data_IF_252230753745
#
_entry.id   IF_252230753745
#
_cell.length_a   1.000
_cell.length_b   1.000
_cell.length_c   1.000
_cell.angle_alpha   90.00
_cell.angle_beta   90.00
_cell.angle_gamma   90.00
#
_symmetry.space_group_name_H-M   'P 1'
#
loop_
_entity.id
_entity.type
_entity.pdbx_description
1 polymer ?
#
# COMPACT_ATOMS: atom_id res chain seq x y z
N UNK A 1 2.14 -5.81 17.59
CA UNK A 1 1.02 -4.93 16.96
C UNK A 1 0.32 -5.26 15.74
N UNK A 2 -0.79 -5.10 15.13
CA UNK A 2 -1.10 -5.12 13.85
C UNK A 2 -0.50 -3.75 13.15
N UNK A 3 -0.56 -4.28 11.87
CA UNK A 3 -0.15 -2.82 11.27
C UNK A 3 -0.87 -1.70 10.95
N UNK A 4 -2.00 -1.79 10.98
CA UNK A 4 -2.65 -0.96 11.32
C UNK A 4 -2.76 -0.16 12.14
N UNK A 5 -2.35 -0.45 13.42
CA UNK A 5 -2.04 0.19 14.73
C UNK A 5 -0.34 0.68 15.01
N UNK A 6 0.09 0.82 13.81
CA UNK A 6 1.56 0.95 13.60
C UNK A 6 1.91 1.79 12.93
N UNK A 7 2.06 3.53 13.51
CA UNK A 7 1.71 4.78 12.66
C UNK A 7 3.28 4.65 12.10
N UNK A 8 4.19 4.50 12.13
CA UNK A 8 5.65 4.16 11.71
C UNK A 8 5.60 3.51 10.52
N UNK A 9 5.10 2.21 10.31
CA UNK A 9 4.66 1.23 9.55
C UNK A 9 3.82 1.81 8.47
N UNK A 10 2.69 2.47 8.90
CA UNK A 10 2.01 3.11 8.12
C UNK A 10 2.11 4.33 6.81
N UNK A 11 3.17 5.07 7.75
CA UNK A 11 3.68 6.10 6.88
C UNK A 11 5.14 5.66 6.03
N UNK A 12 5.78 4.36 6.54
CA UNK A 12 6.76 3.63 5.79
C UNK A 12 6.16 2.92 4.23
N UNK A 13 5.19 2.95 4.70
CA UNK A 13 4.45 2.36 3.57
C UNK A 13 3.81 3.26 2.38
N UNK A 14 3.03 4.49 2.97
CA UNK A 14 2.58 5.32 2.27
C UNK A 14 3.87 6.32 1.50
N UNK A 15 5.14 6.40 2.34
CA UNK A 15 6.06 6.79 1.30
C UNK A 15 6.64 5.74 0.06
N UNK A 16 6.53 4.58 0.24
CA UNK A 16 6.89 3.33 -0.69
C UNK A 16 6.22 3.71 -1.45
N UNK A 17 4.69 4.04 -1.52
CA UNK A 17 4.13 4.12 -2.57
C UNK A 17 4.45 5.39 -3.69
N UNK A 18 4.45 6.24 -2.76
CA UNK A 18 4.17 7.34 -3.55
C UNK A 18 6.30 7.37 -4.41
N UNK A 19 6.74 7.05 -3.83
CA UNK A 19 8.06 6.69 -4.78
C UNK A 19 8.60 5.77 -5.74
N UNK A 20 7.35 4.78 -4.94
CA UNK A 20 7.38 3.24 -6.47
C UNK A 20 6.61 4.00 -7.65
N UNK A 21 5.35 4.66 -7.36
CA UNK A 21 4.37 4.64 -8.39
C UNK A 21 4.30 6.34 -8.69
N UNK A 22 5.43 7.22 -8.35
CA UNK A 22 6.35 8.36 -8.59
C UNK A 22 4.75 9.07 -8.83
N UNK A 23 4.26 9.32 -7.80
CA UNK A 23 3.01 9.92 -7.84
C UNK A 23 3.60 11.31 -6.85
N UNK A 24 3.12 13.00 -7.31
CA UNK A 24 3.74 13.91 -6.55
C UNK A 24 2.59 14.32 -5.73
N UNK A 25 2.89 13.51 -4.62
CA UNK A 25 1.61 14.03 -3.29
C UNK A 25 2.41 13.68 -2.39
N UNK A 26 2.25 14.45 -0.96
CA UNK A 26 2.94 14.72 -0.31
C UNK A 26 2.22 13.07 0.88
N UNK A 27 3.43 12.21 1.43
CA UNK A 27 3.16 10.64 2.01
C UNK A 27 1.80 11.01 3.10
N UNK A 28 2.03 11.94 3.82
CA UNK A 28 0.92 12.96 5.12
C UNK A 28 -0.55 12.99 4.57
N UNK A 29 -0.57 13.06 2.90
CA UNK A 29 -1.68 13.47 2.68
C UNK A 29 -2.80 12.05 2.23
N UNK A 30 -1.90 11.06 2.49
CA UNK A 30 -2.66 9.66 2.61
C UNK A 30 -3.35 9.31 3.40
N UNK A 31 -4.85 9.08 3.30
CA UNK A 31 -5.70 8.66 4.98
C UNK A 31 -5.78 6.93 4.70
N UNK A 32 -5.69 7.13 5.90
CA UNK A 32 -5.11 5.28 5.96
C UNK A 32 -6.72 4.24 5.78
N UNK A 33 -7.93 4.71 5.39
CA UNK A 33 -8.78 4.33 5.14
C UNK A 33 -9.68 4.75 3.75
N UNK A 34 -8.67 5.36 3.16
CA UNK A 34 -8.96 5.49 1.59
C UNK A 34 -8.62 4.33 0.93
N UNK A 35 -9.25 4.20 -0.10
CA UNK A 35 -9.19 2.95 -1.16
C UNK A 35 -7.74 3.46 -1.78
N UNK A 36 -6.91 2.41 -2.75
CA UNK A 36 -5.74 3.16 -3.02
C UNK A 36 -5.80 2.77 -4.78
N UNK A 37 -6.89 2.08 -4.63
CA UNK A 37 -6.92 1.47 -6.73
C UNK A 37 -8.77 1.94 -7.02
N UNK A 38 -8.52 1.76 -8.18
CA UNK A 38 -9.30 2.80 -9.24
C UNK A 38 -9.95 4.38 -9.41
N UNK A 39 -10.63 4.53 -10.07
CA UNK A 39 -10.76 5.99 -10.97
C UNK A 39 -11.47 6.39 -9.46
N UNK A 40 -12.26 6.00 -8.29
CA UNK A 40 -12.53 6.74 -7.29
C UNK A 40 -12.00 6.85 -6.09
N UNK A 41 -10.52 6.18 -5.69
CA UNK A 41 -9.36 6.47 -5.59
C UNK A 41 -8.92 7.56 -5.17
N UNK A 42 -8.28 8.19 -4.30
CA UNK A 42 -7.80 9.34 -4.08
C UNK A 42 -6.54 9.65 -5.37
N UNK A 43 -5.61 8.22 -5.35
CA UNK A 43 -4.06 7.66 -5.81
C UNK A 43 -4.45 7.30 -7.35
N UNK A 44 -5.35 6.50 -7.13
CA UNK A 44 -6.08 6.39 -8.85
C UNK A 44 -5.53 5.36 -9.12
N UNK A 45 -4.89 4.40 -8.52
CA UNK A 45 -3.59 3.61 -8.76
C UNK A 45 -4.41 2.21 -9.75
N UNK A 46 -3.31 2.18 -10.69
CA UNK A 46 -3.58 1.00 -11.99
C UNK A 46 -3.11 -0.45 -11.68
N UNK A 47 -3.05 -1.30 -12.52
CA UNK A 47 -2.45 -2.53 -12.28
C UNK A 47 -1.27 -2.65 -12.45
N UNK A 48 -0.36 -1.54 -13.09
CA UNK A 48 1.10 -0.97 -13.18
C UNK A 48 1.77 -0.31 -11.76
N UNK A 49 1.29 -0.14 -11.59
CA UNK A 49 1.22 0.62 -9.54
C UNK A 49 1.59 -0.44 -9.15
N UNK A 50 0.35 -1.68 -9.09
CA UNK A 50 0.19 -2.67 -7.85
C UNK A 50 1.37 -3.36 -8.28
N UNK A 51 1.84 -3.94 -9.35
CA UNK A 51 2.64 -4.63 -9.56
C UNK A 51 4.39 -3.89 -8.94
N UNK A 52 4.65 -2.82 -9.39
CA UNK A 52 5.73 -1.91 -8.59
C UNK A 52 5.71 -2.01 -7.16
N UNK A 53 4.48 -1.41 -6.41
CA UNK A 53 4.15 -1.66 -5.11
C UNK A 53 4.58 -3.42 -4.49
N UNK A 54 4.10 -4.53 -5.26
CA UNK A 54 4.62 -6.05 -4.93
C UNK A 54 5.82 -5.92 -5.08
N UNK A 55 6.55 -5.40 -6.24
CA UNK A 55 8.04 -5.54 -6.21
C UNK A 55 8.78 -4.80 -4.87
N UNK A 56 8.50 -4.06 -4.78
CA UNK A 56 9.09 -2.90 -3.78
C UNK A 56 8.94 -3.62 -2.18
N UNK A 57 7.54 -4.56 -2.09
CA UNK A 57 7.41 -4.79 -0.86
C UNK A 57 7.71 -6.21 -0.41
N UNK A 58 8.22 -6.92 -1.27
CA UNK A 58 9.16 -8.25 -1.66
C UNK A 58 10.37 -7.56 -0.99
N UNK A 59 10.90 -6.69 -1.87
CA UNK A 59 12.27 -6.27 -1.83
C UNK A 59 12.48 -5.73 -0.24
N UNK A 60 11.87 -5.17 0.06
CA UNK A 60 11.42 -4.33 1.58
C UNK A 60 11.20 -5.28 2.92
N UNK A 61 10.11 -6.17 2.76
CA UNK A 61 9.61 -6.93 3.80
C UNK A 61 10.08 -8.64 3.71
N UNK A 62 10.07 -8.60 2.33
CA UNK A 62 10.03 -10.14 2.22
C UNK A 62 8.65 -10.95 2.02
N UNK A 63 7.72 -9.82 1.95
CA UNK A 63 6.34 -10.56 1.62
C UNK A 63 5.89 -10.73 0.24
N UNK A 64 5.17 -11.40 -0.24
CA UNK A 64 5.35 -11.81 -1.38
C UNK A 64 3.18 -11.93 -1.86
N UNK A 65 3.09 -11.22 -2.85
CA UNK A 65 1.53 -11.11 -3.63
C UNK A 65 1.70 -11.93 -4.47
N UNK A 66 0.99 -12.74 -4.30
CA UNK A 66 0.73 -13.88 -5.55
C UNK A 66 -0.36 -13.98 -7.01
N UNK A 67 -1.27 -13.24 -6.36
CA UNK A 67 -2.56 -13.12 -7.28
C UNK A 67 -3.15 -11.89 -7.52
N UNK A 68 -4.04 -11.61 -8.22
CA UNK A 68 -4.77 -10.24 -8.18
C UNK A 68 -5.76 -9.84 -7.32
N UNK A 69 -6.62 -10.78 -7.13
CA UNK A 69 -7.70 -11.38 -6.07
C UNK A 69 -7.10 -10.46 -4.71
N UNK A 70 -6.03 -11.54 -4.39
CA UNK A 70 -5.18 -11.08 -2.69
C UNK A 70 -4.86 -9.54 -3.09
N UNK A 71 -4.04 -9.09 -4.02
CA UNK A 71 -3.91 -7.16 -4.53
C UNK A 71 -4.93 -6.61 -4.01
N UNK A 72 -6.10 -6.93 -4.89
CA UNK A 72 -6.96 -6.08 -4.19
C UNK A 72 -7.61 -5.68 -2.99
N UNK A 73 -7.67 -6.78 -2.29
CA UNK A 73 -7.71 -6.80 -1.02
C UNK A 73 -6.81 -6.38 -0.01
N UNK A 74 -5.56 -6.59 -0.49
CA UNK A 74 -4.54 -5.98 0.20
C UNK A 74 -4.85 -4.78 0.10
N UNK A 75 -4.91 -4.19 -0.77
CA UNK A 75 -5.46 -2.51 -1.24
C UNK A 75 -6.36 -1.57 -1.22
N UNK A 76 -7.11 -2.58 -0.54
CA UNK A 76 -7.96 -1.62 -0.24
C UNK A 76 -8.13 -0.45 0.33
N UNK A 77 -7.26 -0.34 1.25
CA UNK A 77 -7.02 0.86 2.18
C UNK A 77 -5.68 0.75 2.83
N UNK A 78 -5.16 1.68 3.11
CA UNK A 78 -3.57 1.56 4.06
C UNK A 78 -3.79 0.41 5.09
N UNK A 79 -4.65 0.52 5.65
CA UNK A 79 -4.46 0.03 7.23
C UNK A 79 -4.93 -1.63 6.22
N UNK A 80 -5.47 -1.35 5.60
CA UNK A 80 -5.28 -3.35 4.63
C UNK A 80 -3.92 -4.10 4.84
N UNK A 81 -3.50 -2.97 4.29
CA UNK A 81 -2.11 -2.88 3.27
C UNK A 81 -1.13 -3.20 4.50
N UNK A 82 -1.02 -2.62 5.48
CA UNK A 82 -0.54 -2.50 6.60
C UNK A 82 -0.51 -3.62 7.40
N UNK A 83 -1.61 -4.47 7.44
CA UNK A 83 -2.18 -5.74 8.37
C UNK A 83 -1.55 -6.88 7.73
N UNK A 84 -1.45 -6.55 5.89
CA UNK A 84 -0.65 -7.63 5.05
C UNK A 84 1.07 -7.95 5.97
N UNK A 85 1.25 -6.73 5.99
CA UNK A 85 2.76 -6.83 6.70
C UNK A 85 3.10 -7.05 7.38
N UNK A 86 2.58 -6.73 8.41
CA UNK A 86 2.42 -7.09 10.07
C UNK A 86 0.86 -7.36 10.12
N UNK A 87 0.74 -8.75 10.76
CA UNK A 87 -0.79 -9.25 10.90
C UNK A 87 -0.97 -8.62 12.12
N UNK A 88 -0.09 -9.14 12.98
CA UNK A 88 0.43 -8.69 14.82
C UNK A 88 1.25 -7.35 15.40
#
# INVERSE_FOLDING_TARGET
MQGSLDEKLKMDLKRLIVEECDIMIDPGEINDDDPLFGSAAPLGLDSIDALQISIAVQNRYGQMITDSKQMRRIMESLNSFADFIQPE
#
